data_IF_631787484808
#
_entry.id   IF_631787484808
#
_cell.length_a   1.000
_cell.length_b   1.000
_cell.length_c   1.000
_cell.angle_alpha   90.00
_cell.angle_beta   90.00
_cell.angle_gamma   90.00
#
_symmetry.space_group_name_H-M   'P 1'
#
loop_
_entity.id
_entity.type
_entity.pdbx_description
1 polymer ?
#
# COMPACT_ATOMS: atom_id res chain seq x y z
N UNK A 1 14.79 36.60 -34.84
CA UNK A 1 14.09 37.68 -36.10
C UNK A 1 13.78 36.44 -37.18
N UNK A 2 13.04 36.69 -38.28
CA UNK A 2 12.61 35.30 -39.06
C UNK A 2 11.50 34.88 -37.90
N UNK A 3 10.21 34.53 -38.05
CA UNK A 3 9.20 35.07 -38.97
C UNK A 3 8.91 34.14 -40.60
N UNK A 4 7.96 34.29 -40.94
CA UNK A 4 7.44 33.21 -42.40
C UNK A 4 6.55 32.01 -42.03
N UNK A 5 5.54 31.51 -42.66
CA UNK A 5 4.16 31.50 -42.71
C UNK A 5 3.55 30.45 -43.10
N UNK A 6 2.11 30.41 -43.07
CA UNK A 6 1.23 30.04 -44.01
C UNK A 6 1.34 28.44 -45.05
N UNK A 7 0.27 28.18 -45.35
CA UNK A 7 -1.11 28.29 -45.44
C UNK A 7 -1.79 26.44 -45.38
N UNK A 8 -2.79 25.96 -45.02
CA UNK A 8 -4.25 26.06 -45.21
C UNK A 8 -4.46 25.52 -47.05
N UNK A 9 -5.60 24.46 -47.33
CA UNK A 9 -6.15 23.73 -47.65
C UNK A 9 -6.82 22.61 -47.18
N UNK A 10 -7.98 22.06 -47.61
CA UNK A 10 -9.65 22.13 -47.91
C UNK A 10 -9.80 21.09 -49.32
N UNK A 11 -11.31 20.74 -49.01
CA UNK A 11 -11.90 19.88 -49.52
C UNK A 11 -11.63 18.38 -49.96
N UNK A 12 -11.99 17.61 -51.02
CA UNK A 12 -13.14 16.95 -50.97
C UNK A 12 -13.51 15.50 -51.30
N UNK A 13 -14.68 14.61 -51.64
CA UNK A 13 -15.99 14.72 -51.41
C UNK A 13 -16.67 13.76 -51.53
N UNK A 14 -17.71 13.45 -51.46
CA UNK A 14 -19.00 12.24 -51.63
C UNK A 14 -18.41 11.11 -52.66
N UNK A 15 -19.25 10.02 -52.92
CA UNK A 15 -20.51 9.53 -52.51
C UNK A 15 -20.58 7.85 -52.54
N UNK A 16 -21.83 7.36 -51.73
CA UNK A 16 -22.42 6.51 -52.59
C UNK A 16 -22.34 4.63 -52.21
N UNK A 17 -23.72 4.18 -52.05
CA UNK A 17 -24.78 3.07 -52.45
C UNK A 17 -25.67 2.24 -51.58
N UNK A 18 -26.75 2.43 -52.33
CA UNK A 18 -27.76 1.39 -51.57
C UNK A 18 -27.47 -0.43 -51.23
N UNK A 19 -28.13 -0.51 -50.44
CA UNK A 19 -27.65 -2.25 -50.37
C UNK A 19 -28.50 -3.24 -49.79
N UNK A 20 -29.74 -3.17 -49.88
CA UNK A 20 -30.59 -3.94 -48.62
C UNK A 20 -30.62 -5.44 -49.12
N UNK A 21 -29.91 -5.89 -48.27
CA UNK A 21 -29.86 -7.43 -48.70
C UNK A 21 -30.31 -7.95 -47.01
N UNK A 22 -31.10 -8.84 -47.17
CA UNK A 22 -31.32 -9.50 -45.64
C UNK A 22 -30.46 -10.65 -45.32
N UNK A 23 -29.58 -10.72 -43.73
CA UNK A 23 -29.06 -11.83 -43.65
C UNK A 23 -29.89 -12.43 -42.58
N UNK A 24 -29.61 -13.96 -42.45
CA UNK A 24 -30.45 -14.45 -41.15
C UNK A 24 -29.20 -14.73 -40.02
N UNK A 25 -29.53 -14.64 -39.02
CA UNK A 25 -29.41 -15.09 -38.17
C UNK A 25 -27.62 -15.76 -37.58
N UNK A 26 -27.35 -15.03 -36.99
CA UNK A 26 -26.67 -15.58 -35.55
C UNK A 26 -26.64 -15.24 -34.40
N UNK A 27 -26.77 -15.53 -33.47
CA UNK A 27 -26.94 -15.48 -32.03
C UNK A 27 -25.14 -14.92 -31.28
N UNK A 28 -25.12 -13.73 -31.22
CA UNK A 28 -23.68 -13.09 -30.26
C UNK A 28 -24.17 -12.34 -29.35
N UNK A 29 -24.02 -12.99 -28.20
CA UNK A 29 -24.50 -12.10 -27.38
C UNK A 29 -22.96 -11.62 -26.71
N UNK A 30 -22.78 -10.59 -27.17
CA UNK A 30 -21.49 -9.88 -27.08
C UNK A 30 -21.82 -9.44 -25.23
N UNK A 31 -21.16 -10.75 -24.65
CA UNK A 31 -20.84 -9.55 -23.39
C UNK A 31 -19.39 -8.95 -23.09
N UNK A 32 -20.18 -7.53 -23.61
CA UNK A 32 -19.31 -6.12 -23.66
C UNK A 32 -19.30 -6.38 -21.70
N UNK A 33 -18.18 -6.90 -21.14
CA UNK A 33 -17.91 -6.61 -19.73
C UNK A 33 -17.06 -5.31 -20.29
N UNK A 34 -17.62 -4.06 -19.30
CA UNK A 34 -17.06 -2.80 -19.06
C UNK A 34 -15.86 -2.60 -18.83
N UNK A 35 -15.13 -1.93 -19.00
CA UNK A 35 -13.63 -1.60 -18.03
C UNK A 35 -14.34 -1.43 -17.18
N UNK A 36 -13.68 -1.90 -16.00
CA UNK A 36 -13.78 -2.20 -14.48
C UNK A 36 -13.03 -0.38 -14.28
N UNK A 37 -13.79 0.43 -13.93
CA UNK A 37 -12.84 1.44 -13.38
C UNK A 37 -12.29 1.17 -12.39
N UNK A 38 -10.99 0.80 -12.45
CA UNK A 38 -10.09 0.40 -11.19
C UNK A 38 -9.85 1.72 -10.56
N UNK A 39 -11.02 2.07 -9.16
CA UNK A 39 -10.28 2.32 -8.15
C UNK A 39 -9.38 2.63 -7.63
N UNK A 40 -7.93 3.57 -7.51
CA UNK A 40 -6.70 3.48 -7.01
C UNK A 40 -6.62 2.97 -5.39
N UNK A 41 -6.15 2.08 -5.54
CA UNK A 41 -6.11 1.65 -3.76
C UNK A 41 -4.66 2.29 -3.09
N UNK A 42 -4.47 3.23 -3.71
CA UNK A 42 -3.65 4.02 -3.16
C UNK A 42 -3.38 5.67 -3.51
N UNK A 43 -3.06 6.52 -2.62
CA UNK A 43 -3.39 7.72 -2.62
C UNK A 43 -1.74 7.95 -2.98
N UNK A 44 -1.30 8.48 -4.12
CA UNK A 44 -0.16 8.58 -5.01
C UNK A 44 0.87 9.57 -4.46
N UNK A 45 -0.57 10.57 -4.05
CA UNK A 45 0.56 12.26 -3.63
C UNK A 45 0.94 11.60 -2.05
N UNK A 46 0.40 11.53 -1.38
CA UNK A 46 0.92 10.35 0.09
C UNK A 46 1.75 9.42 0.08
N UNK A 47 2.10 8.46 -0.94
CA UNK A 47 2.87 7.49 -1.36
C UNK A 47 3.87 8.13 -1.74
N UNK A 48 4.03 8.94 -2.80
CA UNK A 48 5.33 9.79 -3.26
C UNK A 48 6.04 10.27 -2.17
N UNK A 49 5.24 11.46 -1.28
CA UNK A 49 5.46 11.95 -0.37
C UNK A 49 6.71 11.08 0.97
N UNK A 50 6.51 9.34 0.94
CA UNK A 50 6.79 8.25 1.57
C UNK A 50 8.05 8.08 1.30
N UNK A 51 8.02 7.43 -0.55
CA UNK A 51 8.94 7.90 -0.97
C UNK A 51 10.02 8.29 -1.01
N UNK A 52 10.15 9.96 -0.95
CA UNK A 52 11.21 10.92 -0.91
C UNK A 52 11.57 10.95 0.67
N UNK A 53 10.67 10.98 1.69
CA UNK A 53 10.77 11.32 2.97
C UNK A 53 12.03 9.89 3.54
N UNK A 54 11.57 8.88 3.34
CA UNK A 54 12.30 7.43 3.16
C UNK A 54 13.55 7.29 2.53
N UNK A 55 13.37 8.06 1.07
CA UNK A 55 14.40 7.49 0.14
C UNK A 55 13.89 5.98 -0.44
N UNK A 56 13.01 5.47 -0.70
CA UNK A 56 12.34 4.13 -0.78
C UNK A 56 12.90 3.78 -2.05
N UNK A 57 13.37 4.40 -3.28
CA UNK A 57 14.11 4.07 -4.55
C UNK A 57 15.49 3.98 -4.63
N UNK A 58 16.00 3.48 -3.28
CA UNK A 58 16.61 2.83 -2.74
C UNK A 58 16.74 1.97 -1.40
N UNK A 59 15.45 1.33 -1.58
CA UNK A 59 15.19 0.60 -0.42
C UNK A 59 16.27 -0.67 0.01
N UNK A 60 16.77 -1.02 -1.26
CA UNK A 60 17.79 -2.57 -1.30
C UNK A 60 19.08 -2.29 -0.75
N UNK A 61 19.62 -0.90 -1.24
CA UNK A 61 20.69 -0.54 -0.58
C UNK A 61 21.42 -0.26 0.71
N UNK A 62 19.94 -0.01 1.77
CA UNK A 62 19.78 0.57 3.13
C UNK A 62 19.97 -0.58 3.84
N UNK A 63 21.07 -0.75 4.95
CA UNK A 63 21.42 -1.49 5.95
C UNK A 63 21.00 -1.69 7.04
N UNK A 64 19.87 -0.88 7.68
CA UNK A 64 19.04 -0.86 8.20
C UNK A 64 17.49 -0.36 8.08
N UNK A 65 16.57 -1.30 8.84
CA UNK A 65 15.30 -1.09 8.40
C UNK A 65 14.51 0.42 8.59
N UNK A 66 13.80 0.45 7.52
CA UNK A 66 12.45 1.24 7.59
C UNK A 66 11.10 1.12 8.37
N UNK A 67 11.40 2.28 9.55
CA UNK A 67 10.42 2.06 10.08
C UNK A 67 9.41 3.02 10.14
N UNK A 68 8.05 2.96 10.21
CA UNK A 68 6.80 3.91 9.67
C UNK A 68 5.89 3.83 10.75
N UNK A 69 5.76 5.20 11.47
CA UNK A 69 4.23 5.46 12.26
C UNK A 69 3.47 4.49 11.59
N UNK A 70 2.12 3.80 12.49
CA UNK A 70 0.52 3.76 11.38
C UNK A 70 0.10 4.95 11.25
N UNK A 71 0.23 5.70 11.42
CA UNK A 71 -0.38 6.85 10.12
C UNK A 71 0.46 7.43 9.47
N UNK A 72 1.70 6.57 8.99
CA UNK A 72 2.19 7.11 7.75
C UNK A 72 2.21 5.97 6.89
N UNK A 73 2.13 4.39 7.23
CA UNK A 73 1.82 3.60 6.56
C UNK A 73 0.07 3.41 6.17
N UNK A 74 -0.50 3.40 6.87
CA UNK A 74 -2.21 3.72 6.81
C UNK A 74 -2.80 4.87 5.90
N UNK A 75 -2.14 6.09 5.92
CA UNK A 75 -2.79 7.18 5.33
C UNK A 75 -2.56 7.28 4.19
N UNK A 76 -3.64 6.77 3.22
CA UNK A 76 -3.31 6.46 2.06
C UNK A 76 -3.10 5.11 0.94
N UNK A 77 -2.85 3.92 2.32
CA UNK A 77 -2.97 2.58 1.99
C UNK A 77 -4.60 2.40 1.76
N UNK A 78 -5.21 1.82 0.67
CA UNK A 78 -5.83 0.84 0.32
C UNK A 78 -5.48 -0.39 -0.26
N UNK A 79 -4.94 -1.14 -0.10
CA UNK A 79 -4.09 -2.10 -0.51
C UNK A 79 -3.86 -3.30 -0.06
N UNK A 80 -5.00 -4.25 0.04
CA UNK A 80 -5.23 -5.67 0.83
C UNK A 80 -4.19 -6.53 0.56
N UNK A 81 -3.25 -6.33 -0.48
CA UNK A 81 -2.14 -7.09 -0.34
C UNK A 81 -0.48 -6.74 0.18
N UNK A 82 -0.75 -5.10 0.95
CA UNK A 82 0.27 -4.78 1.29
C UNK A 82 0.90 -5.30 2.94
N UNK A 83 -0.36 -5.81 3.73
CA UNK A 83 -0.27 -6.49 5.13
C UNK A 83 -0.72 -7.77 4.86
N UNK A 84 -0.17 -8.51 6.06
CA UNK A 84 -0.73 -10.00 6.14
C UNK A 84 -0.88 -10.92 5.48
N UNK A 85 0.46 -11.41 4.57
CA UNK A 85 0.22 -11.79 3.23
C UNK A 85 -0.65 -12.94 2.83
N UNK A 86 -0.46 -14.07 3.91
CA UNK A 86 -0.76 -15.49 3.84
C UNK A 86 -2.53 -15.63 4.61
N UNK A 87 -2.98 -14.46 4.93
CA UNK A 87 -4.83 -14.55 5.72
C UNK A 87 -5.59 -15.42 4.77
N UNK A 88 -6.27 -16.43 5.17
CA UNK A 88 -7.27 -17.08 4.23
C UNK A 88 -8.92 -16.05 3.90
N UNK A 89 -8.90 -15.26 5.12
CA UNK A 89 -9.34 -13.81 5.08
C UNK A 89 -9.30 -12.76 5.61
N UNK A 90 -8.17 -11.98 4.65
CA UNK A 90 -8.07 -10.46 5.45
C UNK A 90 -9.51 -9.60 5.72
N UNK A 91 -8.88 -8.65 6.74
CA UNK A 91 -9.94 -7.48 7.13
C UNK A 91 -9.11 -6.20 6.45
N UNK A 92 -9.93 -5.75 5.93
CA UNK A 92 -9.65 -4.40 4.89
C UNK A 92 -8.63 -3.19 5.61
N UNK A 93 -7.34 -2.61 4.91
CA UNK A 93 -6.79 -1.99 5.25
C UNK A 93 -7.18 -1.11 6.38
N UNK A 94 -7.95 -0.09 6.56
CA UNK A 94 -9.38 0.37 7.03
C UNK A 94 -8.67 -0.33 8.31
N UNK A 95 -9.58 -1.28 8.47
CA UNK A 95 -9.76 -1.92 10.19
C UNK A 95 -8.60 -2.54 10.69
N UNK A 96 -7.24 -3.10 9.55
CA UNK A 96 -6.12 -3.24 10.71
C UNK A 96 -5.61 -1.62 11.36
N UNK A 97 -6.00 -0.72 10.48
CA UNK A 97 -5.72 1.12 11.31
C UNK A 97 -6.22 0.91 12.33
N UNK A 98 -7.66 0.94 12.36
CA UNK A 98 -8.45 1.22 13.48
C UNK A 98 -8.87 0.63 14.56
N UNK A 99 -7.98 -0.68 14.52
CA UNK A 99 -7.91 -1.69 15.78
C UNK A 99 -6.43 -1.54 16.71
N UNK A 100 -5.03 -1.06 15.58
CA UNK A 100 -4.08 -0.89 15.82
C UNK A 100 -3.80 0.35 16.00
N UNK A 101 -4.75 1.69 15.65
CA UNK A 101 -4.52 2.91 16.05
C UNK A 101 -5.49 3.07 17.38
N UNK A 102 -6.39 2.00 18.03
CA UNK A 102 -7.34 1.70 19.42
C UNK A 102 -6.15 1.35 20.23
N UNK A 103 -5.02 0.30 19.68
CA UNK A 103 -3.82 -0.23 20.48
C UNK A 103 -3.11 0.94 21.17
N UNK A 104 -2.75 1.78 19.99
CA UNK A 104 -1.60 3.07 19.86
C UNK A 104 -2.68 3.47 21.43
N UNK A 105 -3.46 4.20 21.55
CA UNK A 105 -3.97 5.24 22.85
C UNK A 105 -3.85 4.36 23.90
N UNK A 106 -3.49 3.25 24.01
CA UNK A 106 -3.12 2.92 25.59
C UNK A 106 -1.90 3.84 26.50
N UNK A 107 -1.92 4.12 27.18
CA UNK A 107 -0.81 4.72 28.21
C UNK A 107 0.22 4.19 28.56
N UNK A 108 0.42 2.60 27.99
CA UNK A 108 1.28 1.85 28.69
C UNK A 108 2.18 2.22 26.83
N UNK A 109 2.07 2.17 26.24
CA UNK A 109 2.33 2.31 24.24
C UNK A 109 2.83 3.71 24.80
N UNK A 110 4.49 3.88 23.98
CA UNK A 110 4.91 5.21 23.76
C UNK A 110 4.90 5.17 22.32
N UNK A 111 4.89 4.08 21.34
CA UNK A 111 4.73 4.44 20.20
C UNK A 111 4.43 2.87 19.54
N UNK A 112 3.56 2.67 18.48
CA UNK A 112 3.27 1.84 17.45
C UNK A 112 3.86 1.83 16.06
N UNK A 113 5.17 1.13 15.29
CA UNK A 113 6.39 0.95 14.27
C UNK A 113 5.48 -0.49 13.57
N UNK A 114 5.69 0.60 11.99
CA UNK A 114 5.47 -0.28 10.78
C UNK A 114 6.66 -0.58 10.54
N UNK A 115 7.34 -2.05 10.33
CA UNK A 115 8.64 -2.39 9.22
C UNK A 115 7.82 -2.53 8.01
N UNK A 116 8.94 -1.82 7.18
CA UNK A 116 9.12 -2.26 5.93
C UNK A 116 9.19 -3.47 5.44
N UNK A 117 8.95 -3.99 5.15
CA UNK A 117 9.66 -5.08 4.91
C UNK A 117 10.16 -5.30 3.08
N UNK A 118 9.07 -4.58 2.35
CA UNK A 118 9.38 -4.77 1.13
C UNK A 118 9.16 -3.52 0.12
N UNK A 119 9.88 -2.97 -0.91
CA UNK A 119 9.47 -2.07 -1.76
C UNK A 119 9.54 -2.45 -3.17
N UNK A 120 8.52 -2.51 -3.44
CA UNK A 120 8.88 -3.63 -5.21
C UNK A 120 8.97 -2.09 -6.42
N UNK A 121 9.88 -2.53 -6.74
CA UNK A 121 10.33 -1.93 -8.16
C UNK A 121 10.64 -2.68 -8.96
N UNK A 122 9.73 -2.22 -9.85
CA UNK A 122 9.85 -2.28 -11.33
C UNK A 122 11.24 -1.96 -12.60
N UNK A 123 11.39 -2.61 -13.94
CA UNK A 123 12.17 -1.84 -14.55
C UNK A 123 11.91 -0.23 -14.71
N UNK A 124 13.19 0.04 -14.69
CA UNK A 124 13.21 1.62 -14.49
C UNK A 124 13.14 2.54 -13.18
N UNK A 125 13.19 2.02 -12.23
CA UNK A 125 13.59 2.03 -10.72
C UNK A 125 11.70 2.61 -10.40
N UNK A 126 10.49 2.03 -10.67
CA UNK A 126 9.15 2.59 -10.79
C UNK A 126 8.17 1.99 -9.98
N UNK A 127 7.78 2.68 -9.13
CA UNK A 127 6.68 1.73 -8.36
C UNK A 127 5.48 1.54 -9.29
N UNK A 128 4.12 0.15 -9.32
CA UNK A 128 3.18 0.64 -9.78
C UNK A 128 2.36 1.69 -9.09
N UNK A 129 1.43 2.29 -9.67
CA UNK A 129 0.68 3.06 -9.20
C UNK A 129 -0.49 2.30 -8.24
N UNK A 130 -0.79 1.13 -7.82
CA UNK A 130 -1.95 0.37 -7.10
C UNK A 130 -1.04 -0.27 -6.14
N UNK A 131 -0.09 -0.32 -6.11
CA UNK A 131 0.61 -0.69 -5.20
C UNK A 131 1.46 0.13 -3.60
N UNK A 132 1.31 -0.41 -2.81
CA UNK A 132 1.25 0.23 -1.32
C UNK A 132 2.84 -0.48 -0.89
N UNK A 133 3.62 -0.42 0.01
CA UNK A 133 5.00 -1.24 1.01
C UNK A 133 4.63 -1.94 1.56
N UNK A 134 5.17 -2.64 1.69
CA UNK A 134 5.06 -4.13 1.97
C UNK A 134 6.10 -4.40 3.31
N UNK A 135 3.97 -5.14 4.57
CA UNK A 135 4.75 -5.50 5.57
C UNK A 135 4.22 -6.83 6.01
N UNK A 136 4.93 -7.54 7.50
CA UNK A 136 4.02 -8.27 7.94
C UNK A 136 4.52 -8.49 9.46
N UNK A 137 5.28 -7.38 10.00
CA UNK A 137 5.39 -6.98 11.25
C UNK A 137 5.58 -5.77 11.89
N UNK A 138 4.73 -5.79 12.83
CA UNK A 138 4.08 -4.42 13.95
C UNK A 138 4.94 -4.76 14.88
N UNK A 139 5.58 -3.95 15.75
CA UNK A 139 5.92 -3.28 16.64
C UNK A 139 5.03 -2.44 18.13
N UNK A 140 5.17 -2.81 19.13
CA UNK A 140 4.66 -2.09 20.33
C UNK A 140 5.34 -1.64 20.96
N UNK A 141 5.68 -0.28 21.51
CA UNK A 141 6.96 -0.15 22.70
C UNK A 141 6.64 0.52 23.62
N UNK A 142 6.64 -0.33 24.75
CA UNK A 142 6.20 0.09 25.76
C UNK A 142 6.14 -0.54 27.52
N UNK A 143 5.50 -0.28 28.38
CA UNK A 143 4.99 -1.03 29.35
C UNK A 143 3.96 -2.01 29.13
N UNK A 144 4.23 -3.15 28.19
CA UNK A 144 2.96 -3.75 27.81
C UNK A 144 4.16 -5.23 27.68
N UNK A 145 2.78 -6.37 27.53
CA UNK A 145 3.30 -7.92 27.58
C UNK A 145 2.28 -7.98 26.05
N UNK A 146 3.60 -9.50 25.34
CA UNK A 146 2.83 -10.26 24.52
C UNK A 146 1.48 -10.88 24.71
N UNK A 147 1.03 -10.93 25.79
CA UNK A 147 -0.31 -11.18 26.57
C UNK A 147 -1.19 -10.54 26.44
N UNK A 148 -0.93 -9.00 26.58
CA UNK A 148 -1.71 -7.53 26.42
C UNK A 148 -2.13 -7.44 25.22
N UNK A 149 -0.81 -8.13 24.41
CA UNK A 149 -0.75 -7.13 23.27
C UNK A 149 -2.08 -8.51 22.44
N UNK A 150 -1.42 -9.50 22.33
CA UNK A 150 -2.00 -10.70 21.85
C UNK A 150 -4.10 -10.92 21.89
N UNK A 151 -4.15 -10.25 23.63
CA UNK A 151 -5.64 -10.04 23.85
C UNK A 151 -6.49 -8.95 22.79
N UNK A 152 -5.94 -8.02 22.43
CA UNK A 152 -6.41 -6.91 22.18
C UNK A 152 -6.12 -7.13 20.55
N UNK A 153 -5.23 -7.84 19.40
CA UNK A 153 -4.67 -7.78 18.38
C UNK A 153 -5.31 -9.30 17.14
N UNK A 154 -5.87 -9.92 18.63
CA UNK A 154 -6.38 -10.97 18.03
C UNK A 154 -7.55 -10.99 16.53
N UNK A 155 -8.21 -10.69 16.39
CA UNK A 155 -9.10 -10.29 15.26
C UNK A 155 -8.07 -9.98 13.60
N UNK A 156 -7.08 -9.57 14.06
CA UNK A 156 -6.06 -9.45 12.98
C UNK A 156 -5.35 -10.70 12.73
N UNK A 157 -5.68 -11.52 13.89
CA UNK A 157 -4.80 -13.12 13.17
C UNK A 157 -3.30 -13.25 13.25
N UNK A 158 -2.57 -12.41 14.05
CA UNK A 158 -1.21 -12.44 13.66
C UNK A 158 -0.72 -14.23 14.24
N UNK A 159 0.33 -14.50 13.32
CA UNK A 159 0.73 -16.03 13.79
C UNK A 159 2.05 -16.28 14.99
N UNK A 160 2.46 -14.79 15.04
CA UNK A 160 2.99 -14.80 15.92
C UNK A 160 3.63 -13.82 17.02
N UNK A 161 2.37 -13.45 18.33
CA UNK A 161 2.58 -12.17 19.44
C UNK A 161 3.94 -12.93 20.19
N UNK A 162 5.12 -11.82 20.39
CA UNK A 162 6.37 -11.82 21.28
C UNK A 162 7.17 -10.79 21.61
N UNK A 163 8.11 -11.07 22.47
CA UNK A 163 9.23 -9.77 22.83
C UNK A 163 9.98 -10.50 21.40
N UNK A 164 10.75 -8.92 21.12
CA UNK A 164 12.16 -8.45 20.00
C UNK A 164 13.11 -8.23 21.19
N UNK A 165 14.42 -8.86 20.80
CA UNK A 165 15.34 -8.49 21.18
C UNK A 165 16.09 -7.61 20.12
N UNK A 166 15.54 -7.12 19.58
CA UNK A 166 16.11 -6.43 18.10
C UNK A 166 16.82 -4.21 18.31
N UNK A 167 17.94 -4.95 18.64
CA UNK A 167 18.38 -3.57 18.64
C UNK A 167 18.44 -2.20 18.18
N UNK A 168 18.29 -2.92 16.64
CA UNK A 168 17.54 -1.90 15.98
C UNK A 168 16.75 -0.80 15.90
N UNK A 169 15.40 -1.90 16.77
CA UNK A 169 14.73 -0.52 17.31
C UNK A 169 14.69 -0.17 18.85
N UNK A 170 15.57 -0.34 19.63
CA UNK A 170 15.78 0.24 20.93
C UNK A 170 17.16 1.49 20.67
N UNK A 171 17.49 1.47 19.60
CA UNK A 171 18.41 2.43 18.95
C UNK A 171 17.80 3.67 18.59
N UNK A 172 16.27 2.92 18.04
CA UNK A 172 15.74 4.65 16.90
C UNK A 172 15.17 5.69 17.68
N UNK A 173 15.26 5.69 18.72
CA UNK A 173 14.67 6.90 19.76
C UNK A 173 14.75 6.88 21.33
N UNK A 174 15.40 7.86 21.68
CA UNK A 174 15.81 7.74 22.96
C UNK A 174 14.67 7.57 23.90
N UNK A 175 13.04 8.02 23.28
CA UNK A 175 11.85 7.65 24.46
C UNK A 175 11.80 6.02 24.17
N UNK A 176 11.90 5.44 23.74
CA UNK A 176 12.09 3.89 23.87
C UNK A 176 13.25 3.17 24.72
N UNK A 177 14.40 3.96 24.89
CA UNK A 177 15.29 3.33 26.17
C UNK A 177 14.10 2.75 27.45
N UNK A 178 14.92 1.33 27.36
CA UNK A 178 14.29 0.54 28.86
C UNK A 178 12.85 0.12 28.65
N UNK A 179 12.22 0.82 27.31
CA UNK A 179 10.75 0.29 27.20
C UNK A 179 11.12 -1.46 27.23
N UNK A 180 10.09 -2.69 26.98
CA UNK A 180 9.36 -3.45 26.28
C UNK A 180 9.05 -3.42 25.04
N UNK A 181 9.68 -4.41 24.10
CA UNK A 181 9.70 -4.14 22.75
C UNK A 181 8.80 -5.65 22.72
N UNK A 182 7.07 -5.28 22.07
CA UNK A 182 6.56 -6.57 21.40
C UNK A 182 6.40 -6.62 20.13
N UNK A 183 6.38 -7.72 19.65
CA UNK A 183 6.06 -7.59 18.04
C UNK A 183 4.71 -8.66 17.92
N UNK A 184 4.17 -8.21 16.40
CA UNK A 184 3.11 -8.90 15.93
C UNK A 184 3.71 -9.18 14.66
N UNK A 185 3.76 -10.61 13.94
CA UNK A 185 4.09 -11.30 12.88
C UNK A 185 2.83 -11.91 11.79
N UNK A 186 2.85 -12.24 10.95
CA UNK A 186 2.45 -13.18 10.06
C UNK A 186 2.97 -13.66 9.20
N UNK A 187 2.98 -15.06 9.28
CA UNK A 187 3.95 -15.50 7.42
C UNK A 187 3.77 -15.87 6.34
#
# INVERSE_FOLDING_TARGET
>A
MNKTILLLSLLSWLTGLLGCANQSRQSSTSNSASPTEVTPTVDLEKRNALVEQYDLLHFYDKTAPVFLTLDEFFNGNHDEASIAPNLDTKLRVAEYYSLLKEVREDKKIVEVLVELKDVILYENNQLNDNEWFYTDVIYFIGDITPEEIAARVKDLQPDEVAYTEDERIMGLDERYEGNKIVYIWWD
#
